data_IF_968709305977
#
_entry.id   IF_968709305977
#
_cell.length_a   1.000
_cell.length_b   1.000
_cell.length_c   1.000
_cell.angle_alpha   90.00
_cell.angle_beta   90.00
_cell.angle_gamma   90.00
#
_symmetry.space_group_name_H-M   'P 1'
#
loop_
_entity.id
_entity.type
_entity.pdbx_description
1 polymer ?
#
# COMPACT_ATOMS: atom_id res chain seq x y z
N UNK A 1 -2.17 -0.47 -5.57
CA UNK A 1 -2.01 0.18 -6.47
C UNK A 1 -2.87 0.98 -7.19
N UNK A 2 -4.17 1.73 -6.79
CA UNK A 2 -5.05 2.59 -7.24
C UNK A 2 -5.26 3.57 -8.07
N UNK A 3 -5.39 3.99 -9.06
CA UNK A 3 -5.45 4.89 -9.90
C UNK A 3 -7.14 5.32 -9.60
N UNK A 4 -7.19 6.63 -9.35
CA UNK A 4 -8.65 7.04 -9.76
C UNK A 4 -8.61 9.02 -10.59
N UNK A 5 -9.57 8.39 -11.23
CA UNK A 5 -9.71 10.22 -11.53
C UNK A 5 -10.74 10.49 -11.12
N UNK A 6 -10.23 12.53 -11.27
CA UNK A 6 -11.19 13.26 -10.51
C UNK A 6 -12.38 13.78 -11.49
N UNK A 7 -13.59 13.47 -11.18
CA UNK A 7 -14.75 13.98 -11.71
C UNK A 7 -15.22 14.86 -10.70
N UNK A 8 -15.62 16.16 -12.23
CA UNK A 8 -15.80 17.17 -11.86
C UNK A 8 -17.59 17.19 -11.25
N UNK A 9 -18.13 17.53 -9.98
CA UNK A 9 -19.92 17.56 -10.13
C UNK A 9 -19.94 18.52 -9.79
N UNK A 10 -19.85 19.91 -8.67
CA UNK A 10 -19.98 20.65 -8.74
C UNK A 10 -21.79 20.49 -7.82
N UNK A 11 -21.33 19.85 -6.95
CA UNK A 11 -22.86 19.43 -6.25
C UNK A 11 -22.95 20.36 -5.18
N UNK A 12 -24.29 21.03 -4.66
CA UNK A 12 -23.95 21.63 -3.48
C UNK A 12 -24.74 20.27 -1.93
N UNK A 13 -24.65 20.29 -1.66
CA UNK A 13 -24.97 19.46 0.30
C UNK A 13 -25.52 20.49 0.88
N UNK A 14 -26.95 20.51 1.01
CA UNK A 14 -27.31 21.73 1.94
C UNK A 14 -26.61 23.32 1.23
N UNK A 15 -26.67 24.15 2.53
CA UNK A 15 -27.02 25.31 2.52
C UNK A 15 -25.29 25.86 2.28
N UNK A 16 -24.27 25.19 3.04
CA UNK A 16 -22.56 25.22 3.59
C UNK A 16 -22.13 24.67 3.15
N UNK A 17 -22.49 23.51 2.20
CA UNK A 17 -21.21 22.77 1.42
C UNK A 17 -21.49 22.45 0.23
N UNK A 18 -20.51 21.86 -0.57
CA UNK A 18 -20.29 21.78 -1.75
C UNK A 18 -19.22 20.80 -2.07
N UNK A 19 -20.01 19.81 -2.90
CA UNK A 19 -18.93 18.90 -3.60
C UNK A 19 -18.30 19.17 -4.70
N UNK A 20 -17.30 19.69 -4.98
CA UNK A 20 -16.34 20.42 -6.15
C UNK A 20 -16.45 18.58 -6.74
N UNK A 21 -16.10 18.01 -6.50
CA UNK A 21 -15.57 16.51 -7.25
C UNK A 21 -15.68 15.32 -6.64
N UNK A 22 -15.98 14.04 -7.62
CA UNK A 22 -15.85 13.07 -6.81
C UNK A 22 -14.75 12.36 -7.82
N UNK A 23 -13.72 10.90 -6.65
CA UNK A 23 -12.99 9.77 -7.64
C UNK A 23 -13.73 9.04 -7.96
N UNK A 24 -13.00 8.61 -9.20
CA UNK A 24 -14.13 7.61 -10.07
C UNK A 24 -12.80 6.60 -9.89
N UNK A 25 -12.80 5.11 -9.81
CA UNK A 25 -11.81 4.11 -9.84
C UNK A 25 -11.09 4.19 -11.60
N UNK A 26 -9.98 4.03 -11.95
CA UNK A 26 -9.74 3.98 -13.18
C UNK A 26 -8.85 2.39 -13.59
N UNK A 27 -8.17 2.47 -12.75
CA UNK A 27 -7.73 0.69 -12.50
C UNK A 27 -6.69 0.50 -11.16
N UNK A 28 -6.60 -0.64 -11.15
CA UNK A 28 -6.13 -1.16 -9.75
C UNK A 28 -5.10 -2.22 -9.96
N UNK A 29 -3.84 -2.23 -9.68
CA UNK A 29 -2.68 -2.99 -9.88
C UNK A 29 -2.26 -3.90 -8.53
N UNK A 30 -1.89 -4.97 -8.68
CA UNK A 30 -1.45 -5.81 -7.15
C UNK A 30 -0.54 -6.86 -7.07
N UNK A 31 0.70 -6.76 -6.17
CA UNK A 31 1.78 -7.57 -6.30
C UNK A 31 1.50 -8.44 -4.94
N UNK A 32 1.22 -9.41 -5.42
CA UNK A 32 1.33 -10.73 -4.07
C UNK A 32 2.95 -11.74 -3.86
N UNK A 33 3.31 -11.51 -3.04
CA UNK A 33 4.45 -12.30 -2.32
C UNK A 33 4.15 -13.45 -1.95
N UNK A 34 4.25 -14.81 -2.24
CA UNK A 34 3.75 -16.09 -1.60
C UNK A 34 5.32 -16.82 -1.52
N UNK A 35 4.97 -17.81 -0.82
CA UNK A 35 6.50 -18.81 -1.20
C UNK A 35 6.74 -19.64 -2.76
N UNK A 36 5.76 -19.22 -3.78
CA UNK A 36 5.57 -20.14 -4.69
C UNK A 36 6.12 -18.74 -5.99
N UNK A 37 6.57 -17.37 -4.79
CA UNK A 37 6.91 -16.87 -5.84
C UNK A 37 6.42 -15.48 -5.67
N UNK A 38 6.75 -13.63 -7.07
CA UNK A 38 6.02 -12.73 -6.99
C UNK A 38 5.25 -13.25 -8.25
N UNK A 39 3.77 -12.96 -8.02
CA UNK A 39 2.75 -12.53 -8.93
C UNK A 39 1.73 -11.32 -8.62
N UNK A 40 2.02 -10.96 -10.11
CA UNK A 40 1.56 -9.69 -10.02
C UNK A 40 -0.23 -9.71 -10.95
N UNK A 41 -1.04 -8.67 -11.00
CA UNK A 41 -2.38 -8.72 -11.65
C UNK A 41 -2.58 -7.71 -11.57
N UNK A 42 -3.67 -6.79 -13.05
CA UNK A 42 -3.62 -5.70 -13.22
C UNK A 42 -5.21 -5.43 -13.92
N UNK A 43 -6.74 -4.86 -13.09
CA UNK A 43 -7.51 -4.89 -13.66
C UNK A 43 -7.64 -3.37 -14.24
N UNK A 44 -8.64 -2.86 -14.86
CA UNK A 44 -9.19 -1.53 -15.18
C UNK A 44 -10.28 -1.20 -15.65
N UNK A 45 -11.19 -0.16 -15.82
CA UNK A 45 -12.09 0.54 -16.48
C UNK A 45 -12.89 -0.08 -17.41
N UNK A 46 -12.11 -0.96 -18.36
CA UNK A 46 -12.67 -1.32 -19.38
C UNK A 46 -12.99 -2.56 -19.02
N UNK A 47 -13.05 -3.25 -18.19
CA UNK A 47 -13.51 -4.36 -17.85
C UNK A 47 -14.60 -4.34 -16.74
N UNK A 48 -15.56 -5.07 -17.09
CA UNK A 48 -16.98 -4.72 -16.47
C UNK A 48 -16.73 -5.69 -14.96
N UNK A 49 -17.34 -4.66 -13.95
CA UNK A 49 -17.01 -5.10 -12.73
C UNK A 49 -15.93 -5.34 -12.04
N UNK A 50 -14.85 -4.45 -12.76
CA UNK A 50 -12.98 -5.07 -12.32
C UNK A 50 -12.67 -5.16 -11.23
N UNK A 51 -13.57 -4.23 -10.19
CA UNK A 51 -13.28 -3.96 -8.84
C UNK A 51 -13.74 -5.61 -8.06
N UNK A 52 -14.66 -6.02 -8.57
CA UNK A 52 -15.49 -6.98 -7.99
C UNK A 52 -14.39 -8.09 -8.42
N UNK A 53 -14.01 -8.28 -9.59
CA UNK A 53 -13.44 -9.39 -9.84
C UNK A 53 -11.93 -9.01 -9.41
N UNK A 54 -11.26 -8.39 -9.19
CA UNK A 54 -9.90 -7.49 -8.64
C UNK A 54 -10.21 -8.25 -7.39
N UNK A 55 -11.25 -8.20 -6.41
CA UNK A 55 -11.31 -8.50 -5.28
C UNK A 55 -11.72 -10.27 -5.13
N UNK A 56 -12.15 -10.63 -5.94
CA UNK A 56 -12.26 -12.16 -6.13
C UNK A 56 -11.09 -12.58 -6.40
N UNK A 57 -9.81 -12.20 -7.35
CA UNK A 57 -9.25 -12.76 -7.62
C UNK A 57 -8.26 -12.56 -6.23
N UNK A 58 -8.18 -11.47 -5.71
CA UNK A 58 -7.43 -11.12 -4.31
C UNK A 58 -7.72 -12.47 -3.36
N UNK A 59 -9.23 -12.38 -3.27
CA UNK A 59 -9.73 -13.62 -2.32
C UNK A 59 -8.78 -15.13 -2.26
N UNK A 60 -9.07 -15.65 -3.74
CA UNK A 60 -8.39 -16.39 -4.43
C UNK A 60 -6.79 -16.67 -4.19
N UNK A 61 -5.73 -15.82 -4.41
CA UNK A 61 -4.61 -15.57 -4.28
C UNK A 61 -4.28 -15.66 -2.34
N UNK A 62 -5.00 -15.16 -2.06
CA UNK A 62 -4.84 -14.81 -0.06
C UNK A 62 -4.79 -16.68 0.80
N UNK A 63 -5.55 -17.33 -0.28
CA UNK A 63 -5.83 -18.99 -0.11
C UNK A 63 -4.61 -19.15 0.10
N UNK A 64 -3.52 -19.20 -0.87
CA UNK A 64 -1.86 -19.42 -0.74
C UNK A 64 -1.21 -18.72 -0.18
N UNK A 65 -1.20 -17.89 0.30
CA UNK A 65 -0.51 -16.95 1.61
C UNK A 65 -1.12 -17.49 2.88
N UNK A 66 -2.20 -17.58 3.17
CA UNK A 66 -2.27 -18.20 4.23
C UNK A 66 -2.10 -19.56 4.64
N UNK A 67 -2.24 -20.61 3.51
CA UNK A 67 -1.30 -22.13 3.34
C UNK A 67 0.02 -21.84 3.74
N UNK A 68 1.09 -20.51 2.95
CA UNK A 68 2.14 -20.21 3.11
C UNK A 68 2.83 -20.11 4.74
N UNK A 69 1.92 -19.52 5.12
CA UNK A 69 2.18 -18.74 6.32
C UNK A 69 1.53 -19.41 7.43
N UNK A 70 0.75 -20.83 7.37
CA UNK A 70 0.69 -21.81 8.71
C UNK A 70 1.83 -22.10 8.87
N UNK A 71 1.52 -22.48 10.83
CA UNK A 71 2.26 -22.69 11.68
C UNK A 71 2.43 -24.44 11.56
N UNK A 72 3.42 -24.87 11.73
CA UNK A 72 3.77 -26.18 11.71
C UNK A 72 3.00 -26.77 12.67
N UNK A 73 2.96 -26.36 14.44
CA UNK A 73 2.16 -26.97 15.10
C UNK A 73 0.24 -26.06 14.93
N UNK A 74 -0.08 -27.28 15.07
CA UNK A 74 -1.66 -27.42 14.63
C UNK A 74 -2.80 -26.71 16.11
N UNK A 75 -2.11 -27.13 16.66
CA UNK A 75 -2.60 -26.87 18.02
C UNK A 75 -2.44 -25.01 18.57
N UNK A 76 -1.79 -23.87 17.83
CA UNK A 76 -1.86 -22.87 17.54
C UNK A 76 -2.72 -22.85 17.09
N UNK A 77 -3.80 -21.68 17.81
CA UNK A 77 -5.22 -21.35 16.97
C UNK A 77 -4.84 -19.98 16.40
N UNK A 78 -4.64 -20.01 14.69
CA UNK A 78 -4.33 -19.45 13.64
C UNK A 78 -5.59 -18.40 13.43
N UNK A 79 -5.22 -17.49 13.73
CA UNK A 79 -6.03 -16.41 13.35
C UNK A 79 -5.57 -15.36 12.03
N UNK A 80 -5.45 -15.74 10.62
CA UNK A 80 -4.98 -15.39 9.60
C UNK A 80 -5.46 -13.92 9.11
N UNK A 81 -4.78 -13.09 9.38
CA UNK A 81 -5.17 -11.70 8.85
C UNK A 81 -4.34 -11.31 7.82
N UNK A 82 -4.53 -11.19 6.72
CA UNK A 82 -3.51 -10.91 5.55
C UNK A 82 -3.69 -9.74 5.28
N UNK A 83 -2.13 -8.51 5.69
CA UNK A 83 -2.34 -7.54 5.19
C UNK A 83 -2.22 -6.87 3.37
N UNK A 84 -3.35 -6.28 3.37
CA UNK A 84 -3.15 -6.01 2.15
C UNK A 84 -2.61 -4.24 2.11
N UNK A 85 -1.24 -3.72 1.31
CA UNK A 85 -0.39 -2.58 1.84
C UNK A 85 -0.92 -1.83 0.45
N UNK A 86 -1.85 -0.77 0.40
CA UNK A 86 -2.34 0.41 -0.25
C UNK A 86 -0.62 1.43 -0.35
N UNK A 87 -0.54 1.77 -1.84
CA UNK A 87 0.28 2.41 -1.96
C UNK A 87 -0.10 3.85 -2.41
N UNK A 88 -0.05 5.40 -1.35
CA UNK A 88 -0.13 6.42 -1.22
C UNK A 88 -1.77 6.37 -1.41
N UNK A 89 -2.18 5.93 -0.31
CA UNK A 89 -3.76 6.34 -0.18
C UNK A 89 -4.17 7.99 0.16
N UNK A 90 -4.36 8.41 -0.87
CA UNK A 90 -5.42 9.60 -0.18
C UNK A 90 -6.41 8.96 0.15
N UNK A 91 -6.76 9.87 1.63
CA UNK A 91 -7.82 9.51 2.24
C UNK A 91 -8.98 8.67 1.71
N UNK A 92 -9.22 9.50 0.25
CA UNK A 92 -10.56 8.96 -0.40
C UNK A 92 -10.12 7.52 -1.36
N UNK A 93 -9.26 6.71 -1.62
CA UNK A 93 -8.85 6.18 -2.41
C UNK A 93 -9.36 4.72 -1.77
N UNK A 94 -9.03 3.91 -0.25
CA UNK A 94 -9.41 2.28 -0.30
C UNK A 94 -10.69 2.86 -0.17
N UNK A 95 -11.72 4.21 0.74
CA UNK A 95 -13.07 4.43 0.38
C UNK A 95 -14.02 3.93 -0.67
N UNK A 96 -13.51 4.46 -1.79
CA UNK A 96 -13.49 3.71 -3.18
C UNK A 96 -13.83 2.54 -3.36
N UNK A 97 -12.46 2.04 -2.73
CA UNK A 97 -12.97 0.61 -3.35
C UNK A 97 -13.81 -0.14 -2.31
N UNK A 98 -14.18 0.49 -1.31
CA UNK A 98 -14.96 -0.21 -0.44
C UNK A 98 -16.49 0.36 -0.71
N UNK A 99 -16.67 1.25 -1.52
CA UNK A 99 -18.06 1.61 -2.29
C UNK A 99 -18.53 0.37 -2.70
N UNK A 100 -17.43 -0.34 -3.39
CA UNK A 100 -18.03 -1.07 -4.00
C UNK A 100 -17.51 -3.04 -3.18
N UNK A 101 -17.55 -2.97 -1.99
CA UNK A 101 -17.05 -3.64 -1.31
C UNK A 101 -18.37 -4.28 -0.72
N UNK A 102 -19.37 -3.83 -1.14
CA UNK A 102 -20.95 -4.49 -0.69
C UNK A 102 -21.44 -5.41 -1.67
N UNK A 103 -20.91 -6.74 -1.04
CA UNK A 103 -21.24 -7.91 -1.72
C UNK A 103 -21.84 -8.79 -0.93
N UNK A 104 -22.46 -9.81 -1.69
CA UNK A 104 -22.86 -10.89 -0.75
C UNK A 104 -21.99 -11.94 -0.13
N UNK A 105 -20.77 -11.89 -0.83
CA UNK A 105 -19.92 -13.07 -0.45
C UNK A 105 -18.71 -12.63 0.41
N UNK A 106 -19.24 -10.85 0.89
CA UNK A 106 -18.39 -10.88 2.51
C UNK A 106 -18.74 -9.43 2.74
N UNK A 107 -17.88 -8.90 4.22
CA UNK A 107 -18.57 -7.85 4.64
C UNK A 107 -17.16 -7.41 5.36
N UNK A 108 -17.78 -5.74 5.71
CA UNK A 108 -16.68 -4.93 6.79
C UNK A 108 -16.65 -5.24 7.99
N UNK A 109 -15.90 -6.13 9.04
CA UNK A 109 -15.82 -6.73 9.66
C UNK A 109 -15.61 -5.36 11.27
N UNK A 110 -14.62 -4.86 10.96
CA UNK A 110 -13.91 -3.83 11.87
C UNK A 110 -13.51 -2.89 10.80
N UNK A 111 -13.68 -1.25 11.28
CA UNK A 111 -13.53 -0.33 10.30
C UNK A 111 -12.63 0.43 11.57
N UNK A 112 -10.99 1.12 11.44
CA UNK A 112 -10.74 1.36 12.48
C UNK A 112 -10.20 2.86 11.93
N UNK A 113 -10.85 3.90 12.44
CA UNK A 113 -10.96 5.64 11.97
C UNK A 113 -9.79 6.26 13.10
N UNK A 114 -9.12 7.33 12.75
CA UNK A 114 -9.11 8.27 13.43
C UNK A 114 -9.55 9.65 12.92
N UNK A 115 -8.93 10.75 13.90
CA UNK A 115 -10.15 11.83 13.43
C UNK A 115 -10.21 12.71 12.23
N UNK A 116 -9.15 12.22 11.36
CA UNK A 116 -9.01 12.58 9.84
C UNK A 116 -8.80 11.60 9.01
N UNK A 117 -8.25 10.33 9.37
CA UNK A 117 -7.85 9.13 8.58
C UNK A 117 -8.57 7.50 9.01
N UNK A 118 -8.65 6.89 7.85
CA UNK A 118 -9.33 5.45 8.05
C UNK A 118 -7.68 4.82 8.05
N UNK A 119 -7.51 3.84 9.20
CA UNK A 119 -6.01 3.35 9.63
C UNK A 119 -5.99 2.07 9.18
N UNK A 120 -7.46 1.44 9.40
CA UNK A 120 -6.90 0.14 9.15
C UNK A 120 -8.64 -0.49 8.61
N UNK A 121 -8.67 -0.82 7.86
CA UNK A 121 -9.55 -1.93 7.18
C UNK A 121 -9.83 -3.48 7.64
N UNK A 122 -10.59 -4.32 8.51
CA UNK A 122 -10.82 -5.76 7.71
C UNK A 122 -12.14 -6.00 7.41
N UNK A 123 -11.94 -6.65 6.20
CA UNK A 123 -12.66 -7.25 5.14
C UNK A 123 -12.82 -8.87 5.64
N UNK A 124 -13.93 -9.88 6.06
CA UNK A 124 -14.30 -10.96 5.78
C UNK A 124 -15.04 -11.53 5.06
N UNK A 125 -14.80 -12.70 4.35
CA UNK A 125 -15.34 -13.36 3.29
C UNK A 125 -16.35 -14.53 4.24
N UNK A 126 -17.62 -14.69 4.01
CA UNK A 126 -18.53 -15.29 4.58
C UNK A 126 -18.35 -17.09 4.67
N UNK A 127 -17.90 -17.29 3.42
CA UNK A 127 -17.18 -18.42 2.80
C UNK A 127 -15.94 -19.04 3.79
N UNK A 128 -15.42 -18.21 4.02
CA UNK A 128 -13.63 -18.57 4.43
C UNK A 128 -13.35 -17.69 5.63
N UNK A 129 -12.36 -18.86 6.09
CA UNK A 129 -11.96 -17.73 7.12
C UNK A 129 -10.92 -17.17 7.36
N UNK A 130 -10.47 -16.32 5.76
CA UNK A 130 -9.59 -15.40 5.61
C UNK A 130 -10.40 -14.09 5.82
N UNK A 131 -9.50 -13.53 6.77
CA UNK A 131 -9.62 -11.62 7.06
C UNK A 131 -8.61 -10.72 5.80
N UNK A 132 -9.25 -10.06 5.46
CA UNK A 132 -8.54 -9.12 4.53
C UNK A 132 -8.01 -8.19 5.41
N UNK A 133 -6.99 -7.09 5.37
CA UNK A 133 -6.53 -6.68 6.54
C UNK A 133 -5.85 -5.31 5.70
N UNK A 134 -6.77 -4.33 5.25
CA UNK A 134 -6.31 -3.21 4.26
C UNK A 134 -5.73 -2.11 5.15
N UNK A 135 -4.67 -1.30 5.05
CA UNK A 135 -3.55 -0.83 5.44
C UNK A 135 -2.72 0.24 4.55
N UNK A 136 -2.65 1.05 5.02
CA UNK A 136 -1.57 1.98 3.97
C UNK A 136 -0.74 1.90 4.17
N UNK A 137 0.46 1.90 3.23
CA UNK A 137 2.08 2.20 3.76
C UNK A 137 2.63 2.94 4.49
N UNK A 138 1.73 4.10 4.26
CA UNK A 138 2.29 4.77 5.26
C UNK A 138 2.04 4.74 6.62
N UNK A 139 1.40 3.46 7.68
CA UNK A 139 1.41 3.33 8.54
C UNK A 139 2.74 2.70 9.24
N UNK A 140 3.27 1.95 8.03
CA UNK A 140 4.65 1.57 8.08
C UNK A 140 6.15 2.49 7.79
N UNK A 141 5.92 3.22 6.97
CA UNK A 141 7.24 4.30 7.10
C UNK A 141 6.53 5.60 7.42
N UNK A 142 8.30 6.08 7.83
CA UNK A 142 7.86 7.41 8.68
C UNK A 142 8.35 8.46 7.57
N UNK A 143 8.49 7.60 6.36
CA UNK A 143 9.16 8.61 5.28
C UNK A 143 7.73 9.57 4.33
N UNK A 144 7.97 10.73 3.95
CA UNK A 144 6.75 11.21 3.33
C UNK A 144 6.29 10.99 1.88
N UNK A 145 7.48 10.31 1.33
CA UNK A 145 7.56 10.46 0.08
C UNK A 145 8.07 9.10 -0.60
N UNK A 146 7.29 8.04 -1.54
CA UNK A 146 7.34 6.91 -2.04
C UNK A 146 8.83 6.50 -2.42
N UNK A 147 8.96 7.86 -3.20
CA UNK A 147 10.79 7.78 -4.01
C UNK A 147 11.91 7.85 -2.69
N UNK A 148 11.34 8.61 -1.61
CA UNK A 148 12.47 8.57 -0.39
C UNK A 148 12.63 7.02 0.26
N UNK A 149 11.53 6.21 0.35
CA UNK A 149 11.53 5.25 1.01
C UNK A 149 12.01 4.21 -0.02
N UNK A 150 11.77 3.53 -1.45
CA UNK A 150 12.40 2.78 -1.85
C UNK A 150 14.12 3.28 -2.75
N UNK A 151 14.58 4.83 -2.13
CA UNK A 151 16.15 4.60 -2.02
C UNK A 151 16.80 4.75 -0.91
N UNK A 152 16.10 4.61 0.30
CA UNK A 152 16.51 4.08 2.11
C UNK A 152 16.49 2.66 1.87
N UNK A 153 15.48 1.85 1.85
CA UNK A 153 15.06 1.23 2.09
C UNK A 153 15.29 -0.05 0.81
N UNK A 154 15.87 0.08 -0.65
CA UNK A 154 15.31 -0.97 -1.33
C UNK A 154 17.41 -1.52 -1.65
N UNK A 155 18.29 -0.38 -0.66
CA UNK A 155 19.76 -0.89 -0.99
C UNK A 155 20.07 -0.18 -2.06
N UNK A 156 21.62 -0.20 -1.86
CA UNK A 156 22.60 0.21 -2.87
C UNK A 156 22.58 -0.60 -4.72
N UNK A 157 21.46 -1.48 -4.35
CA UNK A 157 21.04 -2.62 -5.48
C UNK A 157 19.80 -2.41 -6.02
N UNK A 158 19.50 -0.85 -6.31
CA UNK A 158 18.00 -0.60 -6.63
C UNK A 158 17.82 -0.43 -8.06
N UNK A 159 17.76 -1.49 -8.50
CA UNK A 159 17.92 -1.71 -10.47
C UNK A 159 16.62 -0.98 -10.89
N UNK A 160 15.67 -1.24 -9.92
CA UNK A 160 14.45 -0.70 -10.49
C UNK A 160 14.09 1.18 -10.22
N UNK A 161 14.72 1.97 -10.98
CA UNK A 161 14.29 3.31 -11.07
C UNK A 161 12.87 3.38 -11.33
N UNK A 162 12.25 4.03 -10.22
CA UNK A 162 10.29 4.25 -10.26
C UNK A 162 10.35 5.10 -11.82
N UNK A 163 9.87 4.53 -12.57
CA UNK A 163 9.63 4.59 -13.80
C UNK A 163 8.58 5.89 -13.89
N UNK A 164 7.93 7.14 -14.81
CA UNK A 164 6.90 8.51 -14.55
C UNK A 164 5.92 7.80 -15.45
N UNK A 165 4.73 8.21 -15.08
CA UNK A 165 3.56 8.50 -15.83
C UNK A 165 3.06 9.42 -16.04
N UNK A 166 2.86 10.18 -17.31
CA UNK A 166 2.20 11.73 -17.09
C UNK A 166 0.65 11.54 -17.27
N UNK A 167 -0.21 11.54 -15.71
CA UNK A 167 -1.54 11.60 -15.39
C UNK A 167 -1.94 13.23 -15.85
N UNK A 168 -1.01 14.35 -15.48
CA UNK A 168 -1.53 15.25 -15.36
C UNK A 168 -2.42 15.86 -16.46
N UNK A 169 -2.76 15.24 -17.54
CA UNK A 169 -3.35 15.19 -18.69
C UNK A 169 -4.43 14.59 -19.13
N UNK A 170 -4.97 13.63 -18.44
CA UNK A 170 -5.68 12.50 -18.39
C UNK A 170 -7.12 12.58 -17.38
N UNK A 171 -7.99 12.65 -18.32
CA UNK A 171 -9.46 12.73 -17.09
C UNK A 171 -10.22 12.09 -17.66
N UNK A 172 -11.15 12.03 -16.81
CA UNK A 172 -12.57 10.94 -17.12
C UNK A 172 -12.97 11.54 -18.58
N UNK A 173 -13.16 12.60 -19.25
CA UNK A 173 -13.44 13.17 -20.64
C UNK A 173 -12.82 12.09 -21.62
N UNK A 174 -11.55 12.27 -21.58
CA UNK A 174 -10.46 12.21 -22.37
C UNK A 174 -9.35 10.60 -22.17
N UNK A 175 -9.81 10.07 -20.97
CA UNK A 175 -9.05 8.75 -20.78
C UNK A 175 -9.10 7.40 -21.63
N UNK A 176 -10.40 7.54 -21.85
CA UNK A 176 -10.23 6.19 -22.98
C UNK A 176 -9.61 6.31 -24.31
N UNK A 177 -9.75 7.79 -24.55
CA UNK A 177 -9.31 8.10 -25.98
C UNK A 177 -7.70 8.51 -26.18
N UNK A 178 -6.97 8.91 -24.97
CA UNK A 178 -6.09 9.18 -24.65
C UNK A 178 -4.92 7.85 -24.40
N UNK A 179 -5.69 7.16 -23.79
CA UNK A 179 -4.72 5.91 -23.29
C UNK A 179 -4.58 4.55 -24.57
N UNK A 180 -5.57 5.18 -25.46
CA UNK A 180 -5.95 4.05 -26.76
C UNK A 180 -4.90 4.63 -27.76
N UNK A 181 -4.10 5.52 -27.93
CA UNK A 181 -3.17 6.30 -28.43
C UNK A 181 -1.67 5.42 -28.80
N UNK A 182 -1.08 5.51 -29.98
CA UNK A 182 0.08 4.50 -30.17
C UNK A 182 1.40 5.51 -29.85
N UNK A 183 1.20 6.75 -29.80
CA UNK A 183 2.46 8.07 -30.02
C UNK A 183 2.07 8.30 -28.45
N UNK A 184 3.23 8.82 -28.20
CA UNK A 184 3.87 9.17 -26.84
C UNK A 184 3.27 10.48 -26.00
N UNK A 185 3.38 10.84 -25.27
CA UNK A 185 3.04 11.98 -24.65
C UNK A 185 4.12 12.89 -24.13
N UNK A 186 3.68 14.20 -25.26
CA UNK A 186 4.49 14.83 -25.87
C UNK A 186 5.27 15.95 -24.29
N UNK A 187 6.52 17.24 -24.52
CA UNK A 187 6.73 17.59 -23.40
C UNK A 187 5.17 18.77 -22.70
N UNK A 188 4.45 18.70 -24.09
CA UNK A 188 4.12 19.87 -23.03
C UNK A 188 2.57 19.60 -22.52
N UNK A 189 2.45 18.25 -22.86
CA UNK A 189 1.17 17.64 -21.55
C UNK A 189 1.39 17.26 -20.12
N UNK A 190 3.08 17.80 -19.86
CA UNK A 190 3.55 17.04 -18.42
C UNK A 190 3.40 18.70 -17.44
N UNK A 191 2.89 19.72 -18.24
CA UNK A 191 2.89 21.21 -18.14
C UNK A 191 1.71 21.35 -16.97
N UNK A 192 1.64 20.62 -15.28
CA UNK A 192 0.92 20.62 -14.29
C UNK A 192 1.06 22.40 -13.88
N UNK A 193 -0.18 23.20 -14.79
CA UNK A 193 -0.71 24.31 -14.13
C UNK A 193 -1.08 24.54 -12.73
N UNK A 194 -1.52 24.09 -12.23
CA UNK A 194 -1.80 23.94 -10.52
C UNK A 194 -0.67 23.87 -9.76
N UNK A 195 0.46 23.10 -10.27
CA UNK A 195 0.97 22.75 -9.22
C UNK A 195 2.40 23.82 -9.37
N UNK A 196 2.33 24.85 -10.78
CA UNK A 196 3.50 25.51 -11.15
C UNK A 196 4.60 24.56 -11.80
N UNK A 197 4.56 23.13 -12.02
CA UNK A 197 5.80 22.36 -12.16
C UNK A 197 6.14 22.19 -14.02
N UNK A 198 6.96 22.03 -14.27
CA UNK A 198 6.99 21.91 -15.41
C UNK A 198 8.06 20.89 -15.58
N UNK A 199 8.05 19.76 -16.48
CA UNK A 199 8.85 18.84 -16.55
C UNK A 199 10.22 19.10 -17.44
N UNK A 200 11.42 19.23 -16.71
CA UNK A 200 12.69 19.36 -16.92
C UNK A 200 13.13 18.17 -18.53
N UNK A 201 13.28 18.95 -19.50
CA UNK A 201 13.98 18.59 -20.55
C UNK A 201 14.86 17.28 -20.14
N UNK A 202 15.46 17.67 -20.04
CA UNK A 202 16.46 16.27 -19.30
C UNK A 202 15.57 15.18 -18.66
N UNK A 203 14.46 14.98 -17.56
CA UNK A 203 13.18 14.53 -16.86
C UNK A 203 12.73 13.88 -18.09
N UNK A 204 12.07 14.55 -19.28
CA UNK A 204 11.15 14.03 -20.12
C UNK A 204 11.94 13.14 -21.12
N UNK A 205 13.52 13.21 -21.43
CA UNK A 205 14.38 12.41 -22.11
C UNK A 205 14.20 10.75 -21.23
N UNK A 206 14.54 10.91 -20.13
CA UNK A 206 14.81 9.91 -19.45
C UNK A 206 13.05 8.99 -19.59
N UNK A 207 12.63 9.88 -19.55
CA UNK A 207 10.85 9.27 -19.56
C UNK A 207 10.96 8.67 -20.93
N UNK A 208 11.35 9.02 -21.92
CA UNK A 208 11.03 8.66 -23.48
C UNK A 208 11.01 7.29 -23.32
N UNK A 209 12.48 6.42 -23.05
CA UNK A 209 12.83 5.00 -23.59
C UNK A 209 11.93 3.90 -22.84
N UNK A 210 11.10 4.14 -21.48
CA UNK A 210 10.56 3.40 -21.17
C UNK A 210 8.90 3.00 -22.11
N UNK A 211 8.09 3.73 -22.45
CA UNK A 211 6.74 4.23 -22.97
C UNK A 211 7.21 3.62 -24.31
N UNK A 212 8.37 3.47 -24.92
CA UNK A 212 8.79 3.76 -26.30
C UNK A 212 8.67 2.09 -26.76
N UNK A 213 8.43 1.15 -25.40
CA UNK A 213 8.78 -0.24 -25.55
C UNK A 213 7.35 -0.75 -25.83
N UNK A 214 6.20 -0.18 -26.08
CA UNK A 214 4.86 -0.28 -25.47
C UNK A 214 4.35 0.55 -26.98
N UNK A 215 3.79 -0.50 -27.63
CA UNK A 215 2.44 0.15 -28.56
C UNK A 215 1.54 0.91 -28.22
N UNK A 216 0.70 1.00 -27.44
CA UNK A 216 -0.22 1.77 -26.70
C UNK A 216 0.33 2.59 -25.01
N UNK A 217 -0.11 3.34 -25.39
CA UNK A 217 0.04 4.44 -23.41
C UNK A 217 -1.09 3.45 -22.53
N UNK A 218 -1.86 2.78 -22.99
CA UNK A 218 -2.27 1.79 -22.06
C UNK A 218 -0.99 0.70 -21.45
N UNK A 219 -0.48 0.18 -22.24
CA UNK A 219 0.46 -1.06 -22.00
C UNK A 219 1.15 -0.95 -21.26
N UNK A 220 1.73 0.27 -21.25
CA UNK A 220 2.78 1.27 -20.69
C UNK A 220 2.01 1.57 -19.39
N UNK A 221 0.97 1.87 -19.04
CA UNK A 221 0.34 2.45 -17.69
C UNK A 221 0.08 0.67 -17.22
N UNK A 222 -0.04 -0.09 -17.80
CA UNK A 222 -0.76 -1.30 -17.15
C UNK A 222 0.74 -1.73 -16.44
N UNK A 223 1.96 -1.84 -16.92
CA UNK A 223 3.57 -2.23 -16.62
C UNK A 223 4.09 -1.04 -15.52
N UNK A 224 3.34 0.33 -15.94
CA UNK A 224 3.77 1.25 -14.74
C UNK A 224 3.27 0.97 -13.34
N UNK A 225 1.43 0.37 -12.80
CA UNK A 225 1.13 0.58 -12.56
C UNK A 225 1.73 -0.49 -11.52
N UNK A 226 1.88 -1.91 -12.05
CA UNK A 226 2.35 -3.08 -12.18
C UNK A 226 3.68 -2.84 -10.89
N UNK A 227 4.83 -2.33 -11.81
CA UNK A 227 6.24 -2.10 -11.39
C UNK A 227 5.72 -0.98 -9.67
N UNK A 228 4.87 -0.11 -9.85
CA UNK A 228 5.13 0.97 -8.74
C UNK A 228 4.87 -0.18 -7.37
N UNK A 229 3.88 -1.39 -7.46
CA UNK A 229 3.00 -2.27 -6.65
C UNK A 229 4.58 -2.98 -5.99
N UNK A 230 5.25 -3.52 -7.24
CA UNK A 230 6.30 -4.43 -7.27
C UNK A 230 7.68 -3.80 -6.26
N UNK A 231 8.03 -2.92 -6.43
CA UNK A 231 9.34 -1.95 -6.20
C UNK A 231 8.81 -1.83 -4.49
N UNK A 232 7.92 -2.27 -4.51
CA UNK A 232 7.41 -1.79 -2.96
C UNK A 232 7.67 -3.18 -1.91
N UNK A 233 7.87 -4.18 -2.42
CA UNK A 233 8.36 -5.32 -2.12
C UNK A 233 9.49 -5.64 -1.29
N UNK A 234 10.73 -5.03 -2.22
CA UNK A 234 12.18 -5.07 -1.41
C UNK A 234 12.21 -4.18 -0.21
N UNK A 235 11.91 -2.52 -0.20
CA UNK A 235 11.46 -2.10 1.00
C UNK A 235 10.30 -2.67 2.29
N UNK A 236 9.32 -3.44 2.26
CA UNK A 236 8.99 -4.39 2.71
C UNK A 236 9.50 -5.36 3.72
N UNK A 237 10.26 -5.99 2.57
CA UNK A 237 11.36 -7.25 2.99
C UNK A 237 12.16 -6.51 3.86
N UNK A 238 12.75 -5.76 3.55
CA UNK A 238 13.78 -5.13 4.40
C UNK A 238 13.32 -4.28 5.67
N UNK A 239 12.02 -3.66 5.78
CA UNK A 239 11.84 -3.54 7.12
C UNK A 239 11.02 -4.28 8.17
N UNK A 240 10.37 -5.68 7.42
CA UNK A 240 10.40 -6.84 8.27
C UNK A 240 11.41 -7.80 8.29
N UNK A 241 12.77 -7.66 8.20
CA UNK A 241 13.76 -8.35 8.35
C UNK A 241 14.13 -7.62 9.54
N UNK A 242 14.36 -6.00 9.53
CA UNK A 242 14.93 -5.44 10.47
C UNK A 242 13.89 -5.28 11.88
N UNK A 243 12.57 -5.56 11.95
CA UNK A 243 11.93 -5.83 12.98
C UNK A 243 11.85 -7.32 13.54
N UNK A 244 12.08 -8.22 12.46
CA UNK A 244 12.34 -9.54 13.05
C UNK A 244 12.99 -10.11 13.78
N UNK A 245 14.70 -8.90 13.82
CA UNK A 245 15.82 -9.10 14.37
C UNK A 245 15.71 -9.16 15.75
N UNK A 246 14.72 -8.41 16.40
CA UNK A 246 13.83 -8.45 18.16
C UNK A 246 12.43 -8.96 18.15
N UNK A 247 12.57 -10.25 17.13
CA UNK A 247 11.36 -11.38 16.86
C UNK A 247 10.06 -10.65 17.22
N UNK A 248 9.73 -9.27 16.26
CA UNK A 248 8.63 -8.68 16.37
C UNK A 248 8.17 -8.85 14.71
N UNK A 249 7.01 -8.89 15.18
CA UNK A 249 5.89 -9.23 13.60
C UNK A 249 5.43 -7.87 13.33
N UNK A 250 6.30 -7.02 12.34
CA UNK A 250 5.72 -5.78 11.94
C UNK A 250 4.49 -6.09 11.05
N UNK A 251 4.29 -7.16 10.11
CA UNK A 251 2.95 -7.07 9.81
C UNK A 251 1.85 -7.21 10.85
N UNK A 252 2.22 -7.89 12.19
CA UNK A 252 1.08 -8.33 12.67
C UNK A 252 0.37 -6.69 13.35
N UNK A 253 1.62 -5.97 13.67
CA UNK A 253 1.41 -4.87 14.32
C UNK A 253 0.88 -3.46 13.65
N UNK A 254 -0.36 -2.59 14.50
CA UNK A 254 -0.82 -1.81 13.37
C UNK A 254 0.13 -0.62 13.23
N UNK A 255 0.89 -0.05 13.33
CA UNK A 255 1.99 0.90 12.85
C UNK A 255 3.34 0.21 12.86
N UNK A 256 4.14 1.18 13.06
CA UNK A 256 5.85 1.30 12.74
C UNK A 256 6.12 1.60 14.23
N UNK A 257 5.13 2.57 14.88
CA UNK A 257 5.27 3.12 16.16
C UNK A 257 4.97 2.11 17.03
N UNK A 258 3.80 1.12 16.88
CA UNK A 258 3.30 -0.37 17.56
C UNK A 258 4.40 -0.69 17.87
N UNK A 259 5.55 -1.11 16.69
CA UNK A 259 6.51 -1.97 16.60
C UNK A 259 7.78 -1.20 17.20
N UNK A 260 8.16 -0.06 17.03
CA UNK A 260 9.32 0.32 18.04
C UNK A 260 8.69 0.57 19.24
N UNK A 261 7.74 0.29 20.08
CA UNK A 261 7.37 0.56 21.18
C UNK A 261 7.34 -0.78 21.74
N UNK A 262 6.74 -1.83 21.14
CA UNK A 262 7.00 -3.13 21.21
C UNK A 262 8.73 -3.45 21.08
N UNK A 263 9.43 -2.82 20.28
CA UNK A 263 10.99 -3.11 20.59
C UNK A 263 11.32 -2.71 21.86
N UNK A 264 11.21 -1.19 22.19
CA UNK A 264 11.64 -0.43 23.76
C UNK A 264 11.06 -1.57 24.90
N UNK A 265 9.97 -2.14 25.05
CA UNK A 265 9.24 -2.69 25.60
C UNK A 265 9.80 -4.33 25.81
N UNK A 266 10.61 -4.79 24.98
CA UNK A 266 11.31 -5.94 24.78
C UNK A 266 12.83 -5.84 25.10
N UNK A 267 13.34 -4.60 25.33
CA UNK A 267 14.76 -4.51 25.56
C UNK A 267 14.99 -4.37 26.99
N UNK A 268 13.54 -3.77 27.76
CA UNK A 268 13.31 -3.04 29.07
C UNK A 268 13.07 -4.48 29.88
N UNK A 269 12.81 -5.17 29.57
CA UNK A 269 12.57 -6.98 29.97
C UNK A 269 13.42 -7.75 29.47
N UNK A 270 14.48 -7.54 28.22
CA UNK A 270 14.98 -8.55 28.49
C UNK A 270 16.50 -9.22 29.47
N UNK A 271 16.58 -8.65 30.41
CA UNK A 271 17.31 -8.98 31.81
C UNK A 271 16.12 -9.76 32.71
N UNK A 272 14.81 -9.87 32.19
CA UNK A 272 13.47 -10.15 33.35
C UNK A 272 13.62 -11.90 33.16
N UNK A 273 13.40 -12.35 34.72
CA UNK A 273 13.47 -13.68 34.70
C UNK A 273 12.12 -13.88 35.24
N UNK A 274 11.31 -14.65 34.81
CA UNK A 274 9.82 -14.71 35.53
C UNK A 274 10.13 -15.29 36.66
N UNK A 275 11.02 -16.61 37.17
CA UNK A 275 11.36 -17.25 37.79
C UNK A 275 12.43 -16.34 38.87
N UNK A 276 12.47 -15.29 38.36
CA UNK A 276 13.69 -14.37 38.77
C UNK A 276 13.33 -13.91 40.81
N UNK A 277 13.99 -14.12 41.61
CA UNK A 277 13.23 -13.66 43.28
C UNK A 277 13.85 -12.65 43.28
N UNK A 278 13.15 -11.14 43.07
CA UNK A 278 13.63 -10.44 42.94
C UNK A 278 13.35 -9.36 44.47
N UNK A 279 14.56 -9.14 45.22
CA UNK A 279 14.05 -8.26 46.68
C UNK A 279 13.81 -7.13 46.12
N UNK A 280 13.02 -6.69 47.39
CA UNK A 280 12.42 -5.41 46.91
C UNK A 280 13.22 -3.91 47.43
N UNK A 281 15.15 -4.39 47.61
CA UNK A 281 15.51 -3.40 47.75
C UNK A 281 15.54 -2.84 46.59
N UNK A 282 14.98 -1.00 47.44
CA UNK A 282 15.57 0.28 46.25
C UNK A 282 16.56 0.71 46.42
N UNK A 283 17.25 0.16 45.51
CA UNK A 283 18.84 0.35 44.81
C UNK A 283 18.81 1.19 43.67
N UNK A 284 18.46 2.49 43.80
CA UNK A 284 19.01 3.30 43.14
C UNK A 284 19.81 3.44 41.63
N UNK A 285 19.75 1.57 41.04
CA UNK A 285 20.49 1.05 39.59
C UNK A 285 20.30 2.13 38.69
N UNK A 286 21.10 2.68 37.99
CA UNK A 286 20.99 4.00 37.12
C UNK A 286 20.89 2.84 35.86
N UNK A 287 19.40 3.13 35.12
CA UNK A 287 19.30 2.09 33.86
C UNK A 287 20.53 2.69 32.76
N UNK A 288 21.28 1.72 32.43
CA UNK A 288 21.91 2.02 31.38
C UNK A 288 21.82 2.44 30.21
N UNK A 289 20.76 3.62 29.70
CA UNK A 289 20.30 3.78 28.14
C UNK A 289 21.45 3.56 27.41
N UNK A 290 21.38 3.01 26.61
CA UNK A 290 21.88 2.49 25.75
C UNK A 290 21.41 2.99 23.80
N UNK A 291 22.29 3.58 23.11
CA UNK A 291 21.59 4.54 21.98
C UNK A 291 20.50 3.42 21.36
N UNK A 292 20.41 1.87 21.52
CA UNK A 292 19.16 0.94 21.24
C UNK A 292 17.87 2.05 21.71
N UNK A 293 17.71 2.46 23.18
CA UNK A 293 16.45 2.98 23.97
C UNK A 293 15.81 3.82 23.32
N UNK A 294 16.39 4.87 22.13
CA UNK A 294 15.88 6.31 21.79
C UNK A 294 15.06 5.41 20.27
#
# INVERSE_FOLDING_TARGET
>A
DLETLAKRVNEKFGDSSQGIATLVPQAIASTIKSASGIHSFYYDIRTDDFLDKWLEQLFEEVKQVKKDNKYKDETILQCFKVPIIELNSAKFDISLVFKNLKSKDWTISKYLESNTFIKQIIVKNYSSSIQLRFVDFKTYSVQNKFEDTVRDFAGNGGIHKKDRFLHEFINTKNFMNELNKNELFSIDTSNNQLKNKKLNEFKYKEYLFEPAKYKKRQDYLKYFNILDSRILIEPIDFMINLMFKYEIDMLANQSVAQSSNAIKYSMAYIVFDTNGNYNSECADKSIEITQCYW
#
